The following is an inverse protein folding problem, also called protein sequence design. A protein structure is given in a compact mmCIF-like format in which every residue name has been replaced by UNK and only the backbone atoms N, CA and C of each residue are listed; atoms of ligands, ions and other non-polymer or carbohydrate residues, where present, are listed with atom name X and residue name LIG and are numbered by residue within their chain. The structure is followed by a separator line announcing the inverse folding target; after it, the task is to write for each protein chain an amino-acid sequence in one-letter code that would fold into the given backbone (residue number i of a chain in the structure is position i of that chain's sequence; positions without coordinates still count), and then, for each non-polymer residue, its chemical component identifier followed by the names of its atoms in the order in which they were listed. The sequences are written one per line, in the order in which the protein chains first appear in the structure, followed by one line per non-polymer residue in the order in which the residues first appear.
data_IF_204309471193
#
_entry.id   IF_204309471193
#
_cell.length_a   1.000
_cell.length_b   1.000
_cell.length_c   1.000
_cell.angle_alpha   90.00
_cell.angle_beta   90.00
_cell.angle_gamma   90.00
#
_symmetry.space_group_name_H-M   'P 1'
#
loop_
_entity.id
_entity.type
_entity.pdbx_description
1 polymer ?
#
# COMPACT_ATOMS: atom_id res chain seq x y z
N UNK A 1 4.18 -14.48 12.46
CA UNK A 1 3.95 -12.88 12.94
C UNK A 1 2.87 -12.63 11.56
N UNK A 2 3.47 -13.34 10.18
CA UNK A 2 2.79 -13.06 9.15
C UNK A 2 1.39 -12.81 8.96
N UNK A 3 0.54 -13.79 10.13
CA UNK A 3 -1.23 -13.16 9.54
C UNK A 3 -1.37 -12.09 10.91
N UNK A 4 -0.62 -12.01 11.62
CA UNK A 4 -0.91 -10.70 12.54
C UNK A 4 -0.78 -9.42 11.62
N UNK A 5 0.23 -9.13 11.07
CA UNK A 5 1.13 -8.34 9.90
C UNK A 5 -0.13 -7.83 8.88
N UNK A 6 -0.87 -8.84 8.31
CA UNK A 6 -2.04 -9.03 7.48
C UNK A 6 -3.10 -8.76 8.05
N UNK A 7 -3.61 -8.94 8.82
CA UNK A 7 -4.66 -8.62 9.91
C UNK A 7 -4.93 -6.51 10.18
N UNK A 8 -3.76 -6.73 10.58
CA UNK A 8 -3.39 -4.65 10.89
C UNK A 8 -3.37 -4.00 9.64
N UNK A 9 -2.90 -4.33 8.43
CA UNK A 9 -2.79 -4.36 7.13
C UNK A 9 -4.53 -4.32 6.17
N UNK A 10 -5.22 -5.13 6.29
CA UNK A 10 -6.75 -5.16 6.69
C UNK A 10 -7.57 -4.51 7.01
N UNK A 11 -7.64 -4.31 8.32
CA UNK A 11 -8.06 -3.07 9.21
C UNK A 11 -8.02 -2.10 8.66
N UNK A 12 -6.42 -1.40 8.51
CA UNK A 12 -5.72 -0.21 8.03
C UNK A 12 -6.77 -0.18 6.51
N UNK A 13 -6.74 -1.18 5.48
CA UNK A 13 -7.41 -1.05 4.55
C UNK A 13 -8.64 -0.59 4.69
N UNK A 14 -9.01 -1.24 5.28
CA UNK A 14 -10.65 -1.24 5.72
C UNK A 14 -10.79 0.39 5.97
N UNK A 15 -10.37 1.23 7.06
CA UNK A 15 -10.75 1.92 7.59
C UNK A 15 -10.51 3.01 6.63
N UNK A 16 -10.11 3.39 5.45
CA UNK A 16 -9.86 4.25 4.71
C UNK A 16 -10.88 3.92 3.52
N UNK A 17 -11.28 3.08 2.98
CA UNK A 17 -12.40 2.52 2.58
C UNK A 17 -13.44 2.99 2.69
N UNK A 18 -13.58 3.02 4.31
CA UNK A 18 -15.04 3.24 4.94
C UNK A 18 -14.89 4.56 5.10
N UNK A 19 -13.99 5.58 5.50
CA UNK A 19 -13.62 6.62 5.53
C UNK A 19 -14.29 7.64 4.40
N UNK A 20 -13.93 7.27 3.12
CA UNK A 20 -14.33 7.98 1.75
C UNK A 20 -15.19 6.72 0.57
N UNK A 21 -15.84 6.15 1.96
CA UNK A 21 -16.96 5.31 0.66
C UNK A 21 -17.88 6.34 -0.04
N UNK A 22 -17.97 7.17 0.95
CA UNK A 22 -19.46 7.99 -0.06
C UNK A 22 -18.56 9.11 -1.45
N UNK A 23 -17.46 9.05 -1.26
CA UNK A 23 -16.68 10.38 -2.54
C UNK A 23 -16.53 9.25 -3.23
N UNK A 24 -16.02 8.00 -3.20
CA UNK A 24 -15.34 6.87 -4.21
C UNK A 24 -16.29 6.24 -4.84
N UNK A 25 -16.27 6.21 -5.99
CA UNK A 25 -16.99 5.17 -7.01
C UNK A 25 -16.88 4.04 -6.95
N UNK A 26 -17.74 3.26 -7.47
CA UNK A 26 -18.06 1.74 -6.87
C UNK A 26 -16.39 0.85 -7.28
N UNK A 27 -16.10 -0.13 -6.35
CA UNK A 27 -15.20 -0.79 -6.76
C UNK A 27 -13.27 -0.45 -6.69
N UNK A 28 -13.61 0.93 -6.09
CA UNK A 28 -12.16 1.50 -5.65
C UNK A 28 -12.05 0.56 -4.58
N UNK A 29 -10.44 0.53 -4.08
CA UNK A 29 -9.69 -0.30 -3.05
C UNK A 29 -8.43 0.46 -3.06
N UNK A 30 -8.43 0.54 -1.71
CA UNK A 30 -6.86 0.50 -1.46
C UNK A 30 -5.86 -0.19 -0.95
N UNK A 31 -4.75 0.37 -1.37
CA UNK A 31 -4.22 -1.22 -1.77
C UNK A 31 -3.13 -0.87 -0.39
N UNK A 32 -3.34 -1.88 0.11
CA UNK A 32 -2.11 -3.23 1.22
C UNK A 32 -0.61 -2.82 1.25
N UNK A 33 -0.65 -2.69 -0.29
CA UNK A 33 1.11 -2.99 -0.54
C UNK A 33 1.49 -1.29 -0.25
N UNK A 34 1.03 -0.02 -1.18
CA UNK A 34 1.42 1.14 -0.68
C UNK A 34 1.38 1.58 0.59
N UNK A 35 0.51 0.86 1.50
CA UNK A 35 0.48 1.32 2.76
C UNK A 35 1.69 0.77 3.70
N UNK A 36 1.80 -0.66 3.08
CA UNK A 36 3.08 -1.53 3.90
C UNK A 36 4.21 -0.49 3.50
N UNK A 37 4.72 0.31 2.26
CA UNK A 37 5.37 1.34 1.94
C UNK A 37 5.75 2.58 2.50
N UNK A 38 4.32 2.89 3.07
CA UNK A 38 4.46 4.30 3.58
C UNK A 38 4.94 4.08 5.43
N UNK A 39 3.85 2.77 5.79
CA UNK A 39 4.47 2.80 7.56
C UNK A 39 6.06 2.38 7.49
N UNK A 40 6.63 1.30 6.51
CA UNK A 40 8.17 1.22 6.55
C UNK A 40 8.82 2.43 5.97
N UNK A 41 8.89 3.40 5.16
CA UNK A 41 9.34 4.42 4.91
C UNK A 41 8.85 5.20 6.40
N UNK A 42 8.41 6.04 6.73
CA UNK A 42 8.02 6.84 8.18
C UNK A 42 7.86 6.30 9.50
N UNK A 43 7.90 5.58 9.64
CA UNK A 43 8.10 4.69 11.09
C UNK A 43 8.92 5.36 11.77
N UNK A 44 9.87 4.81 11.20
CA UNK A 44 11.81 5.30 11.76
C UNK A 44 11.95 6.59 12.11
N UNK A 45 11.19 7.30 10.94
CA UNK A 45 11.78 8.91 11.09
C UNK A 45 10.41 9.19 12.60
N UNK A 46 9.40 9.06 12.22
CA UNK A 46 8.62 9.59 13.01
C UNK A 46 9.29 8.50 14.79
N UNK A 47 9.90 7.61 14.71
CA UNK A 47 9.93 7.59 16.16
C UNK A 47 11.04 8.35 16.83
N UNK A 48 11.96 8.85 15.80
CA UNK A 48 12.76 9.79 16.20
C UNK A 48 12.31 11.30 16.43
N UNK A 49 10.99 11.69 15.43
CA UNK A 49 10.89 12.94 16.07
C UNK A 49 9.81 13.01 16.82
N UNK A 50 8.54 11.49 17.19
CA UNK A 50 7.78 12.08 17.92
C UNK A 50 8.30 11.83 19.72
N UNK A 51 8.25 12.45 20.89
CA UNK A 51 8.61 12.00 22.12
C UNK A 51 7.56 10.72 22.04
N UNK A 52 7.86 10.13 23.06
CA UNK A 52 7.34 8.84 23.62
C UNK A 52 6.06 8.95 24.37
N UNK A 53 6.04 10.78 25.22
CA UNK A 53 4.80 10.97 26.23
C UNK A 53 3.85 11.70 25.36
N UNK A 54 3.98 11.71 24.11
CA UNK A 54 2.95 12.47 22.88
C UNK A 54 2.10 10.70 22.22
N UNK A 55 3.02 9.75 22.40
CA UNK A 55 1.92 8.07 22.32
C UNK A 55 0.89 8.31 23.22
N UNK A 56 -0.26 8.48 22.75
CA UNK A 56 -1.50 8.23 23.53
C UNK A 56 -1.05 6.43 24.58
N UNK A 57 -1.66 5.95 25.69
CA UNK A 57 -1.70 4.71 26.16
C UNK A 57 -3.28 4.42 25.46
N UNK A 58 -3.14 3.68 24.62
CA UNK A 58 -4.47 2.76 23.26
C UNK A 58 -4.37 1.56 24.08
N UNK A 59 -3.43 0.87 24.83
CA UNK A 59 -3.63 -0.62 25.54
C UNK A 59 -5.14 -0.70 26.32
N UNK A 60 -5.66 0.39 26.51
CA UNK A 60 -7.26 -0.04 27.48
C UNK A 60 -8.37 0.24 26.87
N UNK A 61 -8.38 0.68 25.40
CA UNK A 61 -9.22 1.70 24.65
C UNK A 61 -9.81 0.37 24.13
N UNK A 62 -11.37 0.34 24.13
CA UNK A 62 -12.30 -0.20 23.02
C UNK A 62 -12.06 -0.81 22.04
N UNK A 63 -12.47 -1.90 21.17
CA UNK A 63 -12.44 -1.88 19.82
C UNK A 63 -13.21 -0.87 19.25
N UNK A 64 -14.46 -0.68 19.91
CA UNK A 64 -15.01 0.84 19.27
C UNK A 64 -14.25 2.30 19.29
N UNK A 65 -13.87 2.46 20.24
CA UNK A 65 -12.73 3.84 20.24
C UNK A 65 -11.49 3.22 18.89
N UNK A 66 -10.81 2.58 19.10
CA UNK A 66 -9.84 2.02 18.19
C UNK A 66 -10.68 1.93 16.57
N UNK A 67 -11.54 1.53 16.46
CA UNK A 67 -12.56 1.88 14.90
C UNK A 67 -12.82 3.27 14.93
N UNK A 68 -13.32 4.09 15.82
CA UNK A 68 -13.58 5.40 15.16
C UNK A 68 -12.16 6.60 14.79
N UNK A 69 -11.35 6.13 16.03
CA UNK A 69 -10.18 6.99 15.67
C UNK A 69 -9.47 6.55 14.15
N UNK A 70 -9.30 5.11 14.12
CA UNK A 70 -8.72 5.07 12.29
C UNK A 70 -9.34 5.65 11.54
N UNK A 71 -10.85 5.38 11.62
CA UNK A 71 -11.81 6.57 10.50
C UNK A 71 -11.28 8.05 10.87
N UNK A 72 -11.07 8.02 11.99
CA UNK A 72 -10.81 9.87 12.10
C UNK A 72 -9.22 10.01 11.18
N UNK A 73 -8.13 9.39 11.61
CA UNK A 73 -6.85 9.29 10.73
C UNK A 73 -7.39 9.17 9.01
N UNK A 74 -8.04 7.99 9.15
CA UNK A 74 -8.22 8.00 7.31
C UNK A 74 -8.93 8.97 6.83
N UNK A 75 -9.66 9.48 7.08
CA UNK A 75 -10.53 10.52 6.46
C UNK A 75 -9.58 11.68 5.63
N UNK A 76 -7.99 11.83 6.49
CA UNK A 76 -6.94 12.94 6.15
C UNK A 76 -5.51 11.82 5.25
N UNK A 77 -6.41 10.78 4.62
CA UNK A 77 -5.78 10.11 3.42
C UNK A 77 -6.19 10.86 2.24
N UNK A 78 -5.14 11.32 1.17
CA UNK A 78 -5.01 11.44 0.11
C UNK A 78 -5.89 10.40 -0.89
N UNK A 79 -7.21 9.93 -1.45
CA UNK A 79 -7.76 8.22 -2.19
C UNK A 79 -6.44 8.18 -3.22
N UNK A 80 -5.88 9.31 -4.17
CA UNK A 80 -5.04 8.81 -5.14
C UNK A 80 -3.61 7.95 -4.76
N UNK A 81 -3.31 8.36 -3.31
CA UNK A 81 -2.25 8.02 -2.67
C UNK A 81 -2.53 6.96 -2.19
N UNK A 82 -3.67 6.04 -1.77
CA UNK A 82 -4.06 4.99 -1.08
C UNK A 82 -4.36 3.76 -2.28
N UNK A 83 -5.08 4.67 -3.44
CA UNK A 83 -5.30 3.39 -4.29
C UNK A 83 -4.75 2.19 -4.50
N UNK A 84 -5.33 1.67 -4.98
CA UNK A 84 -4.47 0.21 -6.01
C UNK A 84 -4.46 0.54 -7.35
N UNK A 85 -3.40 0.38 -8.03
CA UNK A 85 -3.03 0.17 -9.43
C UNK A 85 -3.58 -1.20 -9.67
N UNK A 86 -4.41 -0.97 -10.42
CA UNK A 86 -5.70 -1.55 -11.23
C UNK A 86 -4.97 -2.49 -12.57
N UNK A 87 -3.58 -3.30 -12.60
CA UNK A 87 -3.13 -3.57 -13.70
C UNK A 87 -4.14 -4.35 -15.07
N UNK A 88 -5.04 -3.93 -16.00
CA UNK A 88 -5.65 -4.46 -16.87
C UNK A 88 -5.08 -6.00 -17.34
N UNK A 89 -5.94 -6.70 -18.25
CA UNK A 89 -5.51 -8.15 -18.76
C UNK A 89 -3.79 -7.30 -19.03
N UNK A 90 -2.70 -8.39 -19.04
CA UNK A 90 -1.64 -8.70 -19.89
C UNK A 90 -2.19 -8.32 -21.39
N UNK A 91 -1.72 -7.35 -22.13
CA UNK A 91 -1.77 -7.03 -23.79
C UNK A 91 -1.27 -8.14 -24.38
N UNK A 92 -1.49 -8.83 -25.21
CA UNK A 92 -1.24 -10.02 -26.31
C UNK A 92 -0.18 -9.14 -27.54
N UNK A 93 0.94 -8.71 -27.24
CA UNK A 93 1.65 -8.29 -27.95
C UNK A 93 2.17 -9.37 -28.99
N UNK A 94 2.18 -9.11 -30.03
CA UNK A 94 2.68 -10.23 -31.34
C UNK A 94 4.28 -10.00 -31.31
N UNK A 95 4.99 -10.75 -31.18
CA UNK A 95 6.28 -10.76 -31.26
C UNK A 95 7.03 -10.55 -32.55
N UNK A 96 7.26 -9.19 -32.78
CA UNK A 96 8.01 -8.73 -34.15
C UNK A 96 9.52 -10.04 -33.94
N UNK A 97 9.50 -10.34 -34.94
CA UNK A 97 10.52 -11.18 -35.15
C UNK A 97 11.54 -10.07 -35.33
N UNK A 98 12.82 -10.55 -34.42
CA UNK A 98 14.13 -9.90 -34.52
C UNK A 98 15.20 -11.05 -34.86
N UNK A 99 16.40 -10.13 -35.35
CA UNK A 99 17.35 -11.41 -35.28
C UNK A 99 18.51 -11.55 -33.93
N UNK A 100 19.12 -12.80 -34.11
CA UNK A 100 19.44 -13.61 -32.98
C UNK A 100 20.30 -12.20 -31.74
N UNK A 101 21.19 -11.66 -32.97
CA UNK A 101 22.25 -10.42 -32.34
C UNK A 101 21.60 -9.26 -31.42
N UNK A 102 20.46 -8.54 -32.02
CA UNK A 102 19.53 -7.95 -31.45
C UNK A 102 19.02 -8.32 -30.02
N UNK A 103 18.36 -9.64 -30.38
CA UNK A 103 17.60 -10.26 -29.21
C UNK A 103 18.97 -10.56 -28.19
N UNK A 104 20.23 -11.32 -28.22
CA UNK A 104 20.87 -11.17 -27.25
C UNK A 104 21.65 -9.41 -26.57
N UNK A 105 21.56 -8.52 -27.58
CA UNK A 105 22.06 -7.69 -27.29
C UNK A 105 21.57 -7.09 -26.13
N UNK A 106 20.48 -7.27 -25.70
CA UNK A 106 20.08 -7.11 -23.99
C UNK A 106 20.72 -7.04 -23.20
N UNK A 107 21.39 -6.69 -22.37
CA UNK A 107 22.46 -6.37 -21.11
C UNK A 107 21.84 -7.78 -19.80
N UNK A 108 20.98 -8.09 -19.53
CA UNK A 108 20.16 -9.20 -19.21
C UNK A 108 20.36 -10.43 -19.36
N UNK A 109 20.92 -10.80 -21.21
CA UNK A 109 21.18 -11.62 -21.72
C UNK A 109 22.59 -11.94 -22.40
N UNK A 110 23.28 -10.61 -22.35
CA UNK A 110 24.43 -10.82 -22.84
C UNK A 110 25.62 -11.74 -22.20
N UNK A 111 25.72 -13.36 -22.71
CA UNK A 111 26.86 -13.91 -22.58
C UNK A 111 28.28 -13.38 -22.18
N UNK A 112 28.56 -13.21 -21.18
CA UNK A 112 30.42 -12.91 -20.98
C UNK A 112 31.02 -13.92 -21.87
N UNK A 113 31.45 -13.03 -23.01
CA UNK A 113 32.68 -13.98 -23.80
C UNK A 113 33.90 -13.90 -23.13
#
# INVERSE_FOLDING_TARGET
MAVLAYNLLAVLKRSVEQAHREQLPEGWEASSYHRAVQVRSRYEGMLIVLPVEHWPAWADDSANTLAQRLLELAQHIKPSQAATNKRGPKVDKPKAWVDAATACAHVSTDRLN
#
